data_IF_312173876236
#
_entry.id   IF_312173876236
#
_cell.length_a   1.000
_cell.length_b   1.000
_cell.length_c   1.000
_cell.angle_alpha   90.00
_cell.angle_beta   90.00
_cell.angle_gamma   90.00
#
_symmetry.space_group_name_H-M   'P 1'
#
loop_
_entity.id
_entity.type
_entity.pdbx_description
1 polymer ?
#
# COMPACT_ATOMS: atom_id res chain seq x y z
N UNK A 1 -85.59 10.01 -27.11
CA UNK A 1 -85.12 11.68 -27.35
C UNK A 1 -83.57 11.64 -27.22
N UNK A 2 -83.17 11.67 -28.60
CA UNK A 2 -82.07 12.04 -29.34
C UNK A 2 -80.60 12.27 -28.75
N UNK A 3 -79.49 12.01 -29.12
CA UNK A 3 -78.07 11.95 -29.17
C UNK A 3 -78.11 13.74 -28.85
N UNK A 4 -76.68 13.46 -28.14
CA UNK A 4 -75.17 14.48 -28.80
C UNK A 4 -74.03 14.17 -28.15
N UNK A 5 -73.24 13.60 -28.85
CA UNK A 5 -72.03 14.45 -29.69
C UNK A 5 -70.95 14.32 -28.32
N UNK A 6 -69.92 13.59 -28.25
CA UNK A 6 -68.67 13.74 -28.69
C UNK A 6 -67.95 14.52 -28.20
N UNK A 7 -66.66 14.49 -27.77
CA UNK A 7 -65.06 15.54 -27.82
C UNK A 7 -64.63 14.88 -26.51
N UNK A 8 -64.14 13.83 -25.84
CA UNK A 8 -62.12 14.19 -25.67
C UNK A 8 -61.82 14.81 -25.04
N UNK A 9 -61.00 14.67 -23.71
CA UNK A 9 -59.53 15.42 -23.43
C UNK A 9 -59.45 14.58 -22.26
N UNK A 10 -58.06 13.69 -22.51
CA UNK A 10 -57.01 13.40 -21.57
C UNK A 10 -56.71 14.03 -20.57
N UNK A 11 -56.59 14.63 -19.59
CA UNK A 11 -55.41 14.92 -18.40
C UNK A 11 -55.53 13.65 -17.36
N UNK A 12 -54.37 13.08 -17.59
CA UNK A 12 -53.75 11.78 -16.46
C UNK A 12 -53.25 12.70 -15.25
N UNK A 13 -54.14 12.41 -14.04
CA UNK A 13 -53.53 12.88 -12.94
C UNK A 13 -52.35 12.77 -12.46
N UNK A 14 -50.79 13.15 -12.91
CA UNK A 14 -49.53 12.18 -12.50
C UNK A 14 -48.98 11.93 -11.07
N UNK A 15 -49.04 10.92 -11.00
CA UNK A 15 -48.20 10.56 -9.63
C UNK A 15 -46.77 10.75 -10.23
N UNK A 16 -46.33 11.77 -9.45
CA UNK A 16 -44.87 12.25 -9.55
C UNK A 16 -44.52 11.96 -7.67
N UNK A 17 -44.12 10.57 -7.58
CA UNK A 17 -43.68 10.29 -6.41
C UNK A 17 -41.46 10.69 -6.51
N UNK A 18 -41.44 11.78 -5.86
CA UNK A 18 -40.25 11.92 -6.31
C UNK A 18 -39.69 11.32 -5.23
N UNK A 19 -38.92 10.10 -5.26
CA UNK A 19 -38.23 9.62 -4.75
C UNK A 19 -36.54 9.78 -4.84
N UNK A 20 -36.38 10.63 -3.52
CA UNK A 20 -34.92 11.49 -4.04
C UNK A 20 -34.04 10.22 -3.00
N UNK A 21 -34.05 9.16 -3.25
CA UNK A 21 -32.80 8.05 -3.41
C UNK A 21 -31.25 8.87 -2.98
N UNK A 22 -31.11 9.68 -1.88
CA UNK A 22 -29.48 10.22 -2.08
C UNK A 22 -28.58 9.11 -1.58
N UNK A 23 -27.91 9.28 -2.55
CA UNK A 23 -26.61 8.26 -2.75
C UNK A 23 -25.47 8.94 -1.96
N UNK A 24 -25.86 8.64 -0.33
CA UNK A 24 -24.87 8.88 0.80
C UNK A 24 -23.68 7.99 0.01
N UNK A 25 -22.88 8.04 -0.98
CA UNK A 25 -21.50 7.94 -1.31
C UNK A 25 -20.23 8.16 0.16
N UNK A 26 -20.44 6.88 1.20
CA UNK A 26 -19.55 7.05 2.26
C UNK A 26 -18.42 6.87 1.95
N UNK A 27 -17.82 8.70 2.22
CA UNK A 27 -16.50 8.21 2.21
C UNK A 27 -15.29 6.98 2.73
N UNK A 28 -15.11 6.28 1.69
CA UNK A 28 -14.28 4.95 2.96
C UNK A 28 -13.46 5.72 3.46
N UNK A 29 -13.27 5.59 4.53
CA UNK A 29 -12.14 6.05 5.26
C UNK A 29 -11.15 5.18 5.32
N UNK A 30 -9.76 5.87 4.54
CA UNK A 30 -8.75 4.21 4.40
C UNK A 30 -8.56 3.73 6.01
N UNK A 31 -8.63 2.69 6.23
CA UNK A 31 -8.65 2.04 7.11
C UNK A 31 -7.17 1.30 7.90
N UNK A 32 -6.10 1.54 6.42
CA UNK A 32 -4.74 1.43 6.41
C UNK A 32 -3.70 1.55 7.68
N UNK A 33 -3.20 0.86 8.11
CA UNK A 33 -2.55 1.92 9.40
C UNK A 33 -1.56 2.81 8.69
N UNK A 34 -0.73 3.93 9.31
CA UNK A 34 0.17 4.10 8.90
C UNK A 34 1.75 3.87 9.18
N UNK A 35 2.38 4.09 7.75
CA UNK A 35 4.10 3.43 8.08
C UNK A 35 4.51 4.27 8.83
N UNK A 36 5.53 4.05 9.62
CA UNK A 36 6.71 4.84 10.10
C UNK A 36 7.89 4.61 9.14
N UNK A 37 8.92 5.24 8.90
CA UNK A 37 10.16 5.20 7.87
C UNK A 37 10.91 5.43 8.45
N UNK A 38 11.92 5.00 9.02
CA UNK A 38 13.15 5.62 9.76
C UNK A 38 14.65 5.79 8.34
N UNK A 39 15.22 6.89 7.97
CA UNK A 39 16.05 6.05 6.83
C UNK A 39 17.21 7.33 7.45
N UNK A 40 18.05 7.70 6.40
CA UNK A 40 19.18 8.37 6.67
C UNK A 40 18.99 9.98 5.91
N UNK A 41 19.03 10.67 6.64
CA UNK A 41 18.71 12.33 5.89
C UNK A 41 19.47 11.89 4.31
N UNK A 42 20.34 11.38 3.97
CA UNK A 42 21.04 12.01 2.60
C UNK A 42 20.69 10.88 1.36
N UNK A 43 19.78 9.83 2.25
CA UNK A 43 19.13 8.71 1.01
C UNK A 43 18.48 9.04 0.23
N UNK A 44 18.58 9.24 -0.86
CA UNK A 44 17.81 9.84 -2.20
C UNK A 44 16.77 8.65 -2.21
N UNK A 45 17.51 7.41 -2.48
CA UNK A 45 16.25 5.94 -3.19
C UNK A 45 15.77 5.73 -1.83
N UNK A 46 15.80 6.21 -0.38
CA UNK A 46 14.60 5.91 0.28
C UNK A 46 13.20 6.72 -0.03
N UNK A 47 13.98 8.09 -0.35
CA UNK A 47 12.74 9.03 -0.74
C UNK A 47 12.25 8.70 -2.02
N UNK A 48 12.40 8.11 -2.88
CA UNK A 48 11.93 7.32 -4.11
C UNK A 48 11.00 6.53 -3.20
N UNK A 49 11.02 5.23 -2.74
CA UNK A 49 10.54 4.08 -1.58
C UNK A 49 9.32 4.63 -1.37
N UNK A 50 9.45 6.01 -0.28
CA UNK A 50 8.08 7.01 0.22
C UNK A 50 7.67 7.31 -0.72
N UNK A 51 7.84 7.61 -1.33
CA UNK A 51 7.16 8.21 -3.05
C UNK A 51 6.35 7.46 -3.22
N UNK A 52 6.65 5.88 -3.77
CA UNK A 52 6.29 5.14 -4.22
C UNK A 52 4.90 4.08 -3.12
N UNK A 53 4.84 4.29 -1.86
CA UNK A 53 4.22 3.91 -0.65
C UNK A 53 2.83 5.05 -1.30
N UNK A 54 3.50 6.35 -0.97
CA UNK A 54 2.41 7.41 -1.06
C UNK A 54 1.87 7.53 -2.30
N UNK A 55 2.17 6.97 -3.71
CA UNK A 55 1.54 6.90 -4.41
C UNK A 55 0.29 5.74 -4.51
N UNK A 56 0.85 4.30 -3.78
CA UNK A 56 -0.03 3.43 -3.65
C UNK A 56 -1.21 3.93 -2.14
N UNK A 57 -1.25 4.77 -1.80
CA UNK A 57 -2.23 5.12 -0.78
C UNK A 57 -2.01 4.90 0.51
N UNK A 58 -0.43 4.99 0.90
CA UNK A 58 -0.07 4.69 2.43
C UNK A 58 0.24 6.07 3.21
N UNK A 59 -0.07 6.29 4.29
CA UNK A 59 0.17 7.31 4.47
C UNK A 59 1.55 7.15 5.65
N UNK A 60 2.33 8.19 5.13
CA UNK A 60 3.96 7.72 5.41
C UNK A 60 4.42 8.62 6.69
N UNK A 61 4.73 8.63 7.30
CA UNK A 61 5.38 9.69 8.13
C UNK A 61 7.07 9.47 8.07
N UNK A 62 8.09 9.80 8.11
CA UNK A 62 9.87 9.78 7.58
C UNK A 62 10.28 10.38 9.12
N UNK A 63 11.08 9.62 9.45
CA UNK A 63 11.99 9.73 10.48
C UNK A 63 13.47 10.06 10.30
N UNK A 64 14.07 10.57 10.51
CA UNK A 64 15.46 11.12 9.68
C UNK A 64 16.42 10.12 10.74
N UNK A 65 16.99 9.56 10.99
CA UNK A 65 18.11 9.24 11.90
C UNK A 65 20.05 8.91 10.66
N UNK A 66 20.84 9.54 11.49
CA UNK A 66 22.29 9.10 11.19
C UNK A 66 22.42 7.80 12.13
N UNK A 67 21.60 7.24 12.97
CA UNK A 67 22.10 5.71 13.08
C UNK A 67 20.72 4.82 12.88
N UNK A 68 21.20 4.18 12.07
CA UNK A 68 20.29 3.14 11.22
C UNK A 68 20.41 1.79 11.96
N UNK A 69 21.97 1.45 11.98
CA UNK A 69 21.67 0.68 13.21
C UNK A 69 21.93 0.02 14.30
N UNK A 70 21.41 1.24 15.25
CA UNK A 70 20.56 1.19 16.07
C UNK A 70 19.27 0.63 16.07
N UNK A 71 18.26 1.35 14.78
CA UNK A 71 16.81 1.31 14.33
C UNK A 71 17.09 -0.04 14.01
N UNK A 72 17.52 -0.82 13.47
CA UNK A 72 17.81 -1.98 12.74
C UNK A 72 17.87 -3.25 13.91
N UNK A 73 18.67 -2.63 14.95
CA UNK A 73 18.98 -3.76 16.19
C UNK A 73 17.76 -3.46 16.98
N UNK A 74 17.46 -3.01 17.19
CA UNK A 74 15.75 -2.40 17.88
C UNK A 74 14.90 -3.26 17.23
N UNK A 75 14.67 -3.76 15.96
CA UNK A 75 13.66 -4.10 15.12
C UNK A 75 13.91 -5.49 14.88
N UNK A 76 14.63 -6.21 15.66
CA UNK A 76 15.30 -7.18 15.06
C UNK A 76 15.35 -7.39 13.58
N UNK A 77 15.92 -6.88 12.72
CA UNK A 77 16.30 -6.82 10.89
C UNK A 77 17.17 -7.60 11.25
N UNK A 78 17.48 -8.71 10.73
CA UNK A 78 18.58 -9.79 10.26
C UNK A 78 19.64 -8.79 9.87
N UNK A 79 21.46 -8.80 10.25
CA UNK A 79 22.20 -8.42 9.14
C UNK A 79 21.97 -8.92 7.67
N UNK A 80 21.94 -10.03 7.16
CA UNK A 80 21.89 -10.45 5.74
C UNK A 80 20.57 -10.18 5.42
N UNK A 81 19.89 -9.34 5.96
CA UNK A 81 18.73 -8.82 5.42
C UNK A 81 18.69 -7.20 5.50
N UNK A 82 19.27 -6.64 5.72
CA UNK A 82 20.07 -4.97 5.96
C UNK A 82 19.83 -4.76 4.62
N UNK A 83 19.40 -3.01 4.89
CA UNK A 83 19.23 -2.28 3.60
C UNK A 83 19.63 -0.82 3.67
N UNK A 84 19.19 0.25 3.49
CA UNK A 84 19.24 1.63 3.59
C UNK A 84 18.13 1.85 4.56
N UNK A 85 17.05 1.47 4.61
CA UNK A 85 16.24 2.21 5.57
C UNK A 85 15.15 0.92 6.36
N UNK A 86 14.18 1.67 7.26
CA UNK A 86 13.54 0.50 8.06
C UNK A 86 12.55 1.14 8.22
N UNK A 87 11.23 0.01 8.20
CA UNK A 87 10.11 0.66 8.46
C UNK A 87 9.28 -0.29 9.10
N UNK A 88 7.89 0.55 9.95
CA UNK A 88 6.93 -0.18 11.10
C UNK A 88 5.94 0.18 10.29
N UNK A 89 4.62 -0.60 10.34
CA UNK A 89 3.20 -0.65 9.78
C UNK A 89 2.51 -1.66 10.38
N UNK A 90 1.63 -1.73 11.02
CA UNK A 90 0.59 -2.45 11.29
C UNK A 90 0.78 -3.53 12.65
N UNK A 91 2.37 -3.63 13.21
CA UNK A 91 2.69 -4.30 14.00
C UNK A 91 4.25 -5.02 13.05
N UNK A 92 4.38 -4.69 11.50
CA UNK A 92 5.32 -5.45 11.21
C UNK A 92 6.58 -4.54 11.11
N UNK A 93 7.68 -5.11 10.58
CA UNK A 93 8.96 -4.25 9.97
C UNK A 93 8.97 -4.57 8.60
N UNK A 94 9.49 -3.90 7.76
CA UNK A 94 9.69 -3.40 6.64
C UNK A 94 11.38 -2.98 5.98
N UNK A 95 11.90 -3.77 5.19
CA UNK A 95 13.11 -3.57 5.67
C UNK A 95 13.58 -3.40 4.00
N UNK A 96 13.71 -1.99 3.34
CA UNK A 96 14.37 -1.96 2.11
C UNK A 96 13.13 -1.56 1.10
N UNK A 97 13.65 -1.57 -0.14
CA UNK A 97 13.02 -1.46 -0.91
C UNK A 97 11.80 -2.46 -1.42
N UNK A 98 10.91 -2.71 -0.54
CA UNK A 98 10.04 -3.41 -0.53
C UNK A 98 8.35 -3.02 -1.05
N UNK A 99 8.12 -3.73 -2.49
CA UNK A 99 7.21 -3.44 -3.24
C UNK A 99 5.55 -3.48 -2.68
N UNK A 100 4.90 -2.11 -2.71
CA UNK A 100 3.36 -1.91 -1.76
C UNK A 100 2.53 -3.16 -1.99
N UNK A 101 2.45 -3.61 -2.97
CA UNK A 101 1.69 -4.91 -3.19
C UNK A 101 2.23 -5.93 -2.18
N UNK A 102 3.42 -5.96 -1.89
CA UNK A 102 3.97 -7.06 -0.81
C UNK A 102 3.71 -6.72 0.49
N UNK A 103 3.47 -5.66 0.77
CA UNK A 103 3.30 -5.25 2.34
C UNK A 103 1.75 -5.15 2.61
N UNK A 104 0.72 -5.17 1.31
CA UNK A 104 -0.77 -4.96 1.04
C UNK A 104 -0.71 -6.54 1.53
N UNK A 105 -0.01 -7.28 0.52
CA UNK A 105 -0.13 -9.06 1.23
C UNK A 105 -0.05 -9.20 2.38
N UNK A 106 1.27 -8.76 2.99
CA UNK A 106 1.21 -8.67 4.48
C UNK A 106 0.33 -8.43 5.35
N UNK A 107 -0.19 -7.24 5.40
CA UNK A 107 -1.77 -6.62 5.87
C UNK A 107 -2.58 -7.47 6.21
N UNK A 108 -2.78 -7.86 4.70
CA UNK A 108 -3.90 -8.93 4.46
C UNK A 108 -3.83 -10.71 5.05
N UNK A 109 -3.12 -10.95 4.98
CA UNK A 109 -2.29 -12.71 5.23
C UNK A 109 -2.06 -12.90 6.77
N UNK A 110 -1.77 -11.67 7.74
CA UNK A 110 -1.25 -11.12 8.86
C UNK A 110 -0.62 -12.55 9.57
N UNK A 111 0.74 -13.19 8.68
CA UNK A 111 1.57 -14.30 9.16
C UNK A 111 2.22 -13.99 10.45
N UNK A 112 2.52 -15.03 10.80
CA UNK A 112 3.15 -15.41 12.31
C UNK A 112 4.68 -14.44 11.90
N UNK A 113 5.28 -13.88 11.62
CA UNK A 113 6.76 -13.04 10.77
C UNK A 113 6.97 -11.65 11.95
N UNK A 114 8.54 -11.27 12.09
CA UNK A 114 8.42 -10.47 12.00
C UNK A 114 8.27 -8.96 10.99
N UNK A 115 8.43 -9.71 10.19
CA UNK A 115 7.85 -8.80 9.08
C UNK A 115 8.87 -9.13 7.31
N UNK A 116 8.71 -8.35 6.56
CA UNK A 116 9.76 -8.06 5.42
C UNK A 116 10.90 -7.90 4.54
N UNK A 117 11.69 -7.90 4.04
CA UNK A 117 12.97 -7.24 3.80
C UNK A 117 13.43 -8.02 2.39
N UNK A 118 14.05 -7.06 1.41
CA UNK A 118 14.27 -6.81 0.52
C UNK A 118 16.07 -6.49 0.97
N UNK A 119 16.89 -6.91 1.16
CA UNK A 119 18.28 -7.23 0.96
C UNK A 119 18.83 -6.20 0.08
N UNK A 120 19.89 -5.26 0.56
CA UNK A 120 20.74 -4.41 -0.30
C UNK A 120 19.78 -3.49 -0.96
N UNK A 121 20.65 -3.14 -2.06
CA UNK A 121 19.28 -2.12 -2.98
C UNK A 121 19.21 -2.99 -4.46
N UNK A 122 18.15 -3.50 -4.81
CA UNK A 122 18.63 -4.08 -6.17
C UNK A 122 17.86 -2.91 -7.22
N UNK A 123 18.56 -3.50 -8.07
CA UNK A 123 18.49 -2.10 -9.68
C UNK A 123 16.88 -2.47 -10.22
N UNK A 124 15.91 -1.45 -10.23
CA UNK A 124 14.83 -1.57 -10.64
C UNK A 124 14.06 -1.78 -9.63
N UNK A 125 13.80 -2.00 -8.32
CA UNK A 125 13.32 -1.92 -7.07
C UNK A 125 12.63 -0.60 -6.81
N UNK A 126 11.33 -0.55 -6.39
CA UNK A 126 10.85 1.03 -5.71
C UNK A 126 11.64 1.95 -5.51
N UNK A 127 11.90 2.81 -5.65
CA UNK A 127 12.67 3.56 -5.43
C UNK A 127 13.65 3.84 -5.79
N UNK A 128 14.43 2.50 -6.32
CA UNK A 128 15.98 2.37 -7.10
C UNK A 128 15.63 1.93 -9.05
N UNK A 129 14.49 2.75 -8.95
CA UNK A 129 14.49 2.85 -10.62
C UNK A 129 15.43 2.99 -11.71
N UNK A 130 15.80 2.65 -12.63
CA UNK A 130 16.88 2.88 -13.44
C UNK A 130 17.86 1.96 -13.77
N UNK A 131 18.64 1.93 -14.74
CA UNK A 131 19.34 1.14 -15.07
C UNK A 131 18.44 -0.37 -15.94
N UNK A 132 19.22 -1.68 -15.61
CA UNK A 132 18.93 -2.60 -16.41
C UNK A 132 17.76 -3.18 -14.94
N UNK A 133 16.97 -3.64 -14.80
CA UNK A 133 15.39 -4.16 -13.59
C UNK A 133 16.26 -5.32 -13.30
N UNK A 134 16.73 -5.57 -12.21
CA UNK A 134 16.77 -6.95 -11.45
C UNK A 134 15.72 -7.61 -11.09
N UNK A 135 15.38 -9.24 -11.43
CA UNK A 135 14.52 -9.54 -10.73
C UNK A 135 15.68 -10.10 -9.22
N UNK A 136 14.43 -9.58 -7.87
CA UNK A 136 14.71 -9.65 -6.42
C UNK A 136 13.90 -10.43 -6.02
N UNK A 137 14.27 -11.08 -4.40
CA UNK A 137 13.28 -11.75 -3.69
C UNK A 137 13.29 -10.97 -2.32
N UNK A 138 11.80 -11.19 -2.13
CA UNK A 138 11.05 -10.39 -0.82
C UNK A 138 10.96 -11.51 0.09
N UNK A 139 11.49 -11.38 1.14
CA UNK A 139 12.02 -12.47 2.09
C UNK A 139 10.96 -12.02 3.17
N UNK A 140 9.94 -13.09 4.10
CA UNK A 140 9.56 -12.93 5.27
C UNK A 140 10.16 -13.66 6.54
N UNK A 141 10.55 -13.02 7.69
CA UNK A 141 11.59 -13.09 8.49
C UNK A 141 11.02 -12.72 10.26
N UNK A 142 11.51 -13.64 10.82
CA UNK A 142 10.57 -13.68 12.05
C UNK A 142 11.70 -14.91 13.01
N UNK A 143 10.72 -15.76 13.68
CA UNK A 143 12.19 -16.39 14.60
C UNK A 143 12.35 -18.09 14.18
N UNK A 144 12.97 -17.50 12.46
CA UNK A 144 13.74 -18.83 12.00
C UNK A 144 14.38 -18.61 10.54
N UNK A 145 15.00 -19.26 9.58
CA UNK A 145 15.50 -18.24 8.75
C UNK A 145 14.69 -18.12 7.55
N UNK A 146 15.19 -16.95 7.38
CA UNK A 146 14.24 -16.08 6.01
C UNK A 146 13.42 -16.78 5.06
N UNK A 147 12.49 -16.69 4.45
CA UNK A 147 11.76 -17.66 3.61
C UNK A 147 11.11 -16.69 2.73
N UNK A 148 11.60 -17.21 1.14
CA UNK A 148 10.46 -16.18 0.04
C UNK A 148 9.69 -15.99 0.56
N UNK A 149 9.15 -14.19 -0.04
CA UNK A 149 7.66 -14.07 -0.05
C UNK A 149 7.06 -14.24 -1.03
N UNK A 150 7.92 -13.91 -1.75
CA UNK A 150 7.81 -13.47 -3.82
C UNK A 150 8.98 -13.30 -4.59
N UNK A 151 8.90 -13.21 -5.70
CA UNK A 151 9.98 -12.96 -6.50
C UNK A 151 9.23 -11.58 -7.32
N UNK A 152 9.93 -10.76 -7.60
CA UNK A 152 9.72 -9.70 -7.99
C UNK A 152 10.47 -9.04 -9.35
N UNK A 153 10.23 -8.22 -10.22
CA UNK A 153 10.90 -7.20 -11.37
C UNK A 153 10.01 -5.92 -11.29
N UNK A 154 10.84 -4.85 -10.68
CA UNK A 154 10.21 -3.62 -10.57
C UNK A 154 9.38 -3.91 -8.97
N UNK A 155 7.57 -3.09 -9.14
CA UNK A 155 6.93 -3.18 -8.56
C UNK A 155 6.01 -5.03 -8.59
N UNK A 156 6.31 -5.62 -9.64
CA UNK A 156 5.54 -6.57 -10.23
C UNK A 156 5.87 -8.08 -9.87
N UNK A 157 4.92 -9.11 -8.99
CA UNK A 157 5.67 -10.07 -8.94
C UNK A 157 5.78 -11.13 -10.29
N UNK A 158 6.87 -12.18 -10.05
CA UNK A 158 7.52 -13.06 -11.33
C UNK A 158 7.53 -14.44 -10.96
#
# INVERSE_FOLDING_TARGET
>A
MQNLSLITRRTSFGLIASAAVALAAGARADTRPAITVSKDPNCGCCNGWIAHLRRNGFAVTAIETADMLAVKARLNVPAELSSCHTAEIGGYVVEGHVPAQAILRLLAERPDAVGLAVPGMPIGSPGMEGGRPEVYEVFLFGKGPPVSFGRFLGDRPV
#
